data_IF_470548273639
#
_entry.id   IF_470548273639
#
_cell.length_a   1.000
_cell.length_b   1.000
_cell.length_c   1.000
_cell.angle_alpha   90.00
_cell.angle_beta   90.00
_cell.angle_gamma   90.00
#
_symmetry.space_group_name_H-M   'P 1'
#
loop_
_entity.id
_entity.type
_entity.pdbx_description
1 polymer ?
#
# COMPACT_ATOMS: atom_id res chain seq x y z
N UNK A 1 4.82 1.51 -17.09
CA UNK A 1 3.84 2.52 -16.91
C UNK A 1 2.50 2.73 -16.52
N UNK A 2 1.88 2.84 -15.75
CA UNK A 2 0.53 1.76 -15.91
C UNK A 2 -0.18 4.19 -16.02
N UNK A 3 -1.19 4.03 -17.09
CA UNK A 3 -1.51 5.48 -17.06
C UNK A 3 -3.18 5.74 -16.97
N UNK A 4 -3.22 4.82 -16.07
CA UNK A 4 -5.10 4.87 -15.49
C UNK A 4 -4.72 4.07 -14.05
N UNK A 5 -5.71 4.51 -12.84
CA UNK A 5 -5.33 4.21 -11.96
C UNK A 5 -6.99 3.16 -12.14
N UNK A 6 -6.94 2.08 -11.70
CA UNK A 6 -8.24 1.15 -11.56
C UNK A 6 -9.19 1.70 -10.42
N UNK A 7 -10.29 1.74 -10.46
CA UNK A 7 -11.55 2.26 -9.71
C UNK A 7 -12.14 0.78 -9.54
N UNK A 8 -11.80 -0.10 -10.00
CA UNK A 8 -12.11 -1.56 -9.99
C UNK A 8 -11.37 -3.04 -9.29
N UNK A 9 -11.59 -3.30 -8.43
CA UNK A 9 -10.54 -5.20 -8.38
C UNK A 9 -11.04 -5.99 -7.79
N UNK A 10 -11.19 -6.92 -7.92
CA UNK A 10 -11.29 -8.53 -7.08
C UNK A 10 -10.20 -8.87 -6.27
N UNK A 11 -9.09 -8.15 -6.46
CA UNK A 11 -7.86 -8.45 -5.43
C UNK A 11 -7.83 -7.84 -4.13
N UNK A 12 -7.40 -8.32 -2.90
CA UNK A 12 -7.55 -7.60 -2.28
C UNK A 12 -5.79 -6.96 -1.97
N UNK A 13 -4.88 -7.46 -2.34
CA UNK A 13 -3.67 -6.15 -3.03
C UNK A 13 -3.02 -7.38 -4.26
N UNK A 14 -2.52 -6.32 -4.56
CA UNK A 14 -1.96 -6.39 -6.00
C UNK A 14 -0.56 -5.24 -6.26
N UNK A 15 0.58 -5.76 -5.93
CA UNK A 15 1.88 -4.64 -6.41
C UNK A 15 2.11 -4.94 -7.79
N UNK A 16 1.61 -3.24 -8.04
CA UNK A 16 1.91 -2.76 -9.20
C UNK A 16 3.20 -2.61 -9.99
N UNK A 17 4.16 -1.58 -9.44
CA UNK A 17 5.83 -1.27 -9.00
C UNK A 17 6.18 -1.30 -8.14
N UNK A 18 7.66 -1.45 -7.86
CA UNK A 18 8.13 -0.94 -6.77
C UNK A 18 9.88 -0.85 -7.57
N UNK A 19 10.44 0.20 -7.20
CA UNK A 19 11.49 0.99 -7.32
C UNK A 19 12.25 0.58 -5.83
N UNK A 20 13.70 1.65 -6.15
CA UNK A 20 14.53 1.61 -5.38
C UNK A 20 13.99 2.03 -3.86
N UNK A 21 13.30 3.44 -3.65
CA UNK A 21 12.86 3.99 -3.19
C UNK A 21 10.98 3.61 -2.08
N UNK A 22 10.58 3.50 -3.54
CA UNK A 22 9.07 3.23 -3.10
C UNK A 22 8.17 2.12 -3.90
N UNK A 23 6.97 1.59 -3.59
CA UNK A 23 6.66 0.45 -3.88
C UNK A 23 4.69 1.30 -4.25
N UNK A 24 4.47 0.71 -5.06
CA UNK A 24 2.82 1.18 -5.51
C UNK A 24 2.39 0.04 -5.51
N UNK A 25 1.06 0.07 -4.91
CA UNK A 25 0.19 -1.08 -4.32
C UNK A 25 -1.42 -0.63 -4.57
N UNK A 26 -1.86 -1.72 -4.83
CA UNK A 26 -3.24 -1.79 -5.17
C UNK A 26 -4.35 -2.72 -4.25
N UNK A 27 -4.65 -1.98 -3.22
CA UNK A 27 -5.01 -2.86 -1.99
C UNK A 27 -6.69 -2.40 -1.50
N UNK A 28 -6.85 -3.18 -0.05
CA UNK A 28 -7.79 -2.98 0.73
C UNK A 28 -6.81 -3.57 2.04
N UNK A 29 -7.09 -2.71 3.38
CA UNK A 29 -6.00 -2.07 4.16
C UNK A 29 -5.62 -2.91 5.31
N UNK A 30 -4.37 -3.18 5.94
CA UNK A 30 -4.28 -3.41 7.38
C UNK A 30 -2.79 -2.72 7.92
N UNK A 31 -2.38 -2.97 9.05
CA UNK A 31 -0.95 -1.77 9.55
C UNK A 31 0.00 -2.10 8.45
N UNK A 32 1.39 -0.71 8.84
CA UNK A 32 2.50 -1.27 7.79
C UNK A 32 3.44 -0.03 8.93
N UNK A 33 4.77 -0.73 8.93
CA UNK A 33 5.72 0.34 9.67
C UNK A 33 6.69 1.72 8.71
N UNK A 34 6.02 1.83 7.61
CA UNK A 34 6.33 2.37 6.43
C UNK A 34 5.92 3.80 6.44
N UNK A 35 6.16 4.60 5.82
CA UNK A 35 5.56 5.59 5.22
C UNK A 35 4.34 5.65 4.08
N UNK A 36 3.43 5.50 4.16
CA UNK A 36 2.26 5.78 3.28
C UNK A 36 1.39 6.68 3.12
N UNK A 37 1.07 6.54 1.59
CA UNK A 37 0.37 7.83 0.57
C UNK A 37 -0.62 6.59 0.25
N UNK A 38 -2.17 6.53 0.50
CA UNK A 38 -3.09 6.57 0.21
C UNK A 38 -4.27 7.40 -0.79
N UNK A 39 -4.33 7.17 -1.94
CA UNK A 39 -5.63 7.53 -2.84
C UNK A 39 -6.69 6.71 -3.24
N UNK A 40 -7.45 7.07 -2.89
CA UNK A 40 -8.69 6.40 -3.02
C UNK A 40 -9.67 6.51 -4.17
N UNK A 41 -9.45 5.23 -5.53
CA UNK A 41 -10.06 5.58 -6.77
C UNK A 41 -11.26 5.32 -6.62
N UNK A 42 -12.22 4.76 -5.28
CA UNK A 42 -13.77 4.27 -5.48
C UNK A 42 -13.95 4.19 -4.44
N UNK A 43 -15.58 4.27 -4.36
CA UNK A 43 -16.08 4.14 -2.93
C UNK A 43 -16.62 5.10 -1.56
N UNK A 44 -16.88 5.30 -0.64
CA UNK A 44 -16.98 6.31 0.62
C UNK A 44 -16.29 5.21 1.67
N UNK A 45 -15.40 5.99 2.37
CA UNK A 45 -15.14 5.39 3.75
C UNK A 45 -14.69 6.02 4.88
N UNK A 46 -14.25 5.43 5.89
CA UNK A 46 -13.76 6.19 7.07
C UNK A 46 -12.42 5.66 7.27
N UNK A 47 -11.20 6.50 7.17
CA UNK A 47 -9.99 6.76 7.42
C UNK A 47 -9.64 6.79 9.40
N UNK A 48 -9.39 6.03 9.74
CA UNK A 48 -8.58 6.97 11.14
C UNK A 48 -7.06 6.14 10.99
N UNK A 49 -6.89 7.25 11.49
CA UNK A 49 -5.13 7.41 11.30
C UNK A 49 -4.99 8.31 12.74
N UNK A 50 -3.85 7.58 13.49
CA UNK A 50 -3.65 8.40 14.90
C UNK A 50 -4.31 8.94 15.71
N UNK A 51 -5.46 8.36 16.02
CA UNK A 51 -6.94 8.50 16.84
C UNK A 51 -7.47 9.39 16.50
N UNK A 52 -7.85 10.02 14.75
CA UNK A 52 -8.64 10.64 14.32
C UNK A 52 -9.51 10.31 13.36
N UNK A 53 -10.77 10.16 13.02
CA UNK A 53 -11.67 9.88 12.30
C UNK A 53 -11.85 10.92 10.92
N UNK A 54 -11.73 10.77 10.06
CA UNK A 54 -11.82 11.06 8.66
C UNK A 54 -12.64 10.83 7.62
N UNK A 55 -13.87 11.50 7.47
CA UNK A 55 -14.81 10.25 6.01
C UNK A 55 -13.75 10.90 4.73
N UNK A 56 -13.70 9.42 3.74
CA UNK A 56 -13.07 9.94 2.73
C UNK A 56 -14.21 9.32 1.13
N UNK A 57 -13.49 9.89 0.55
CA UNK A 57 -14.17 9.06 -1.03
C UNK A 57 -13.03 9.19 -2.15
N UNK A 58 -13.44 8.67 -3.37
CA UNK A 58 -12.74 8.89 -4.44
C UNK A 58 -12.35 10.07 -5.02
N UNK A 59 -11.05 9.97 -5.05
CA UNK A 59 -10.47 11.45 -5.54
C UNK A 59 -9.35 12.14 -4.13
N UNK A 60 -9.83 11.02 -2.94
CA UNK A 60 -9.13 12.23 -1.55
C UNK A 60 -7.91 11.21 -1.36
N UNK A 61 -7.06 12.02 -0.04
CA UNK A 61 -5.20 11.60 -0.46
C UNK A 61 -5.49 11.58 1.03
N UNK A 62 -5.13 10.15 1.56
CA UNK A 62 -4.88 10.10 2.92
C UNK A 62 -3.30 9.72 3.29
N UNK A 63 -2.23 10.37 3.89
CA UNK A 63 -0.74 10.34 4.08
C UNK A 63 -0.76 9.64 5.57
N UNK A 64 -0.41 8.75 5.81
CA UNK A 64 -0.02 7.89 7.34
C UNK A 64 1.55 7.65 7.60
N UNK A 65 2.01 8.43 8.08
CA UNK A 65 3.64 8.34 8.70
C UNK A 65 3.76 7.06 9.42
N UNK A 66 5.31 6.92 8.85
CA UNK A 66 5.69 5.47 9.74
C UNK A 66 5.33 5.56 11.33
N UNK A 67 4.73 4.38 11.82
CA UNK A 67 4.72 3.88 12.90
C UNK A 67 3.21 4.43 13.59
N UNK A 68 2.75 5.44 12.74
CA UNK A 68 0.99 5.44 12.87
C UNK A 68 0.28 4.98 12.23
N UNK A 69 -0.69 4.41 13.73
CA UNK A 69 -1.51 3.41 13.54
C UNK A 69 -3.28 4.09 12.86
N UNK A 70 -3.33 3.12 11.99
CA UNK A 70 -4.46 3.41 10.84
C UNK A 70 -5.05 2.26 10.27
N UNK A 71 -6.45 2.83 10.42
CA UNK A 71 -7.73 1.46 9.44
C UNK A 71 -8.26 2.24 8.49
N UNK A 72 -8.69 1.60 7.53
CA UNK A 72 -9.62 2.24 6.48
C UNK A 72 -11.22 1.37 6.08
N UNK A 73 -12.14 1.72 6.45
CA UNK A 73 -13.52 1.12 6.73
C UNK A 73 -14.58 1.52 5.49
N UNK A 74 -14.56 0.72 4.68
CA UNK A 74 -16.15 0.84 3.86
C UNK A 74 -17.05 1.37 4.30
N UNK A 75 -17.42 2.43 4.40
CA UNK A 75 -19.33 2.91 4.74
C UNK A 75 -20.07 3.36 3.88
N UNK A 76 -20.06 2.79 2.62
CA UNK A 76 -20.58 3.16 1.11
C UNK A 76 -21.08 1.36 0.51
N UNK A 77 -22.20 1.17 -0.17
CA UNK A 77 -22.13 0.15 -1.22
C UNK A 77 -21.40 -0.04 -2.04
N UNK A 78 -20.70 0.87 -2.29
CA UNK A 78 -19.58 0.40 -3.59
C UNK A 78 -18.33 0.41 -2.60
N UNK A 79 -17.99 -0.66 -3.31
CA UNK A 79 -16.05 -0.91 -2.89
C UNK A 79 -15.27 0.05 -2.60
N UNK A 80 -14.89 0.11 -1.04
CA UNK A 80 -13.79 1.35 -1.32
C UNK A 80 -12.05 0.65 -1.63
N UNK A 81 -11.81 1.56 -2.53
CA UNK A 81 -10.57 0.85 -3.99
C UNK A 81 -10.09 2.08 -3.84
N UNK A 82 -8.35 1.54 -3.04
CA UNK A 82 -7.55 2.84 -3.25
C UNK A 82 -6.15 1.87 -3.95
N UNK A 83 -5.15 3.17 -4.45
CA UNK A 83 -3.75 2.69 -4.23
C UNK A 83 -2.77 2.95 -3.49
N UNK A 84 -1.92 2.72 -2.79
CA UNK A 84 -0.95 3.33 -2.21
C UNK A 84 0.43 2.94 -2.38
N UNK A 85 1.30 4.42 -2.03
CA UNK A 85 2.90 4.25 -2.48
C UNK A 85 3.30 3.58 -0.39
N UNK A 86 4.26 2.80 -0.28
CA UNK A 86 4.51 2.94 0.19
C UNK A 86 5.96 2.98 0.05
N UNK A 87 7.23 3.99 0.89
CA UNK A 87 8.45 4.16 1.33
C UNK A 87 8.87 3.87 2.48
N UNK A 88 9.81 2.56 2.30
CA UNK A 88 10.33 1.97 1.45
C UNK A 88 9.23 0.79 0.93
N UNK A 89 9.71 -0.25 0.10
CA UNK A 89 8.96 -1.10 -0.28
C UNK A 89 8.21 -1.67 0.75
N UNK A 90 7.34 -2.22 1.13
CA UNK A 90 6.97 -3.39 2.18
C UNK A 90 6.36 -4.55 1.69
N UNK A 91 5.96 -4.99 0.20
CA UNK A 91 5.48 -6.56 0.14
C UNK A 91 6.34 -6.87 -0.81
N UNK A 92 6.46 -7.67 -1.62
CA UNK A 92 7.37 -8.55 -2.54
C UNK A 92 6.85 -8.23 -3.69
N UNK A 93 7.92 -8.05 -4.49
CA UNK A 93 7.73 -7.28 -5.98
C UNK A 93 6.40 -8.07 -7.05
N UNK A 94 6.12 -9.05 -6.87
CA UNK A 94 5.33 -9.56 -7.41
C UNK A 94 4.24 -10.17 -6.85
N UNK A 95 3.66 -9.62 -5.74
CA UNK A 95 2.32 -10.11 -4.74
C UNK A 95 1.16 -10.28 -5.18
N UNK A 96 0.45 -11.22 -5.56
CA UNK A 96 -0.91 -10.83 -6.01
C UNK A 96 -1.81 -11.87 -4.52
N UNK A 97 -2.55 -11.05 -3.97
CA UNK A 97 -3.44 -11.86 -2.84
C UNK A 97 -5.32 -11.60 -3.04
N UNK A 98 -5.78 -12.18 -3.10
CA UNK A 98 -6.80 -12.21 -3.77
C UNK A 98 -7.75 -11.98 -2.78
N UNK A 99 -7.49 -12.29 -1.12
CA UNK A 99 -8.30 -12.44 0.17
C UNK A 99 -7.37 -11.64 0.72
N UNK A 100 -7.73 -11.19 1.79
CA UNK A 100 -7.43 -10.77 3.04
C UNK A 100 -6.10 -12.06 3.85
N UNK A 101 -7.03 -13.21 3.87
CA UNK A 101 -6.53 -13.83 4.78
C UNK A 101 -5.08 -14.83 4.19
N UNK A 102 -5.28 -14.41 2.87
CA UNK A 102 -3.79 -15.17 1.85
C UNK A 102 -3.07 -13.95 1.98
N UNK A 103 -2.98 -12.97 1.99
CA UNK A 103 -2.24 -11.76 2.60
C UNK A 103 -1.34 -11.72 3.92
N UNK A 104 -2.61 -12.28 4.90
CA UNK A 104 -2.21 -12.08 6.50
C UNK A 104 -1.14 -13.41 6.45
N UNK A 105 -1.75 -14.02 5.96
CA UNK A 105 -0.48 -15.79 6.30
C UNK A 105 0.57 -15.35 5.29
N UNK A 106 0.67 -15.05 4.01
CA UNK A 106 2.12 -14.69 3.50
C UNK A 106 2.75 -14.11 4.47
N UNK A 107 2.42 -13.01 4.68
CA UNK A 107 2.93 -11.79 5.70
C UNK A 107 3.59 -12.56 6.80
N UNK A 108 2.93 -13.25 7.41
CA UNK A 108 3.38 -14.01 8.49
C UNK A 108 3.97 -15.46 8.40
N UNK A 109 3.80 -15.88 7.06
CA UNK A 109 5.12 -17.08 6.89
C UNK A 109 6.24 -16.20 5.90
N UNK A 110 6.74 -15.09 5.78
CA UNK A 110 7.44 -14.50 5.48
C UNK A 110 7.92 -14.48 3.84
N UNK A 111 6.07 -15.24 3.23
CA UNK A 111 6.53 -14.88 2.32
C UNK A 111 6.10 -13.98 0.83
N UNK A 112 5.66 -12.65 2.01
CA UNK A 112 5.57 -11.85 1.08
C UNK A 112 6.63 -10.45 1.48
N UNK A 113 7.70 -10.95 1.37
CA UNK A 113 8.99 -10.16 2.09
C UNK A 113 9.33 -8.62 1.20
N UNK A 114 9.39 -7.72 1.28
CA UNK A 114 9.82 -6.60 0.18
C UNK A 114 11.19 -6.94 -0.43
N UNK A 115 11.37 -6.53 -1.63
CA UNK A 115 12.87 -7.14 -1.94
C UNK A 115 14.22 -6.49 -1.83
N UNK A 116 15.50 -6.72 -0.96
CA UNK A 116 16.31 -6.42 -0.32
C UNK A 116 16.58 -4.70 -0.98
N UNK A 117 16.80 -4.54 -2.29
CA UNK A 117 17.20 -3.64 -3.15
C UNK A 117 16.62 -2.55 -2.75
N UNK A 118 14.97 -2.93 -2.14
CA UNK A 118 14.19 -1.74 -1.97
C UNK A 118 14.60 -0.79 -0.86
N UNK A 119 15.25 -1.73 0.23
CA UNK A 119 15.63 -1.73 1.33
C UNK A 119 16.97 -0.73 1.81
N UNK A 120 17.59 -0.67 0.42
CA UNK A 120 18.79 -0.28 0.53
C UNK A 120 19.07 1.38 0.95
N UNK A 121 19.91 1.96 1.57
CA UNK A 121 20.00 3.23 1.91
C UNK A 121 20.65 3.93 0.43
N UNK A 122 20.14 5.59 0.70
CA UNK A 122 21.39 6.19 -0.62
C UNK A 122 22.67 5.66 -0.67
N UNK A 123 23.22 5.84 0.16
CA UNK A 123 24.45 5.32 0.27
C UNK A 123 25.13 4.04 -0.81
N UNK A 124 24.53 3.12 -0.13
CA UNK A 124 24.34 1.75 -0.78
C UNK A 124 24.05 1.94 -1.79
N UNK A 125 23.45 2.81 -2.36
CA UNK A 125 22.66 2.55 -3.90
C UNK A 125 23.84 3.15 -5.08
N UNK A 126 24.17 4.32 -4.09
CA UNK A 126 25.42 4.82 -5.13
C UNK A 126 26.24 4.28 -5.23
N UNK A 127 26.83 4.01 -4.07
CA UNK A 127 28.41 2.58 -4.17
C UNK A 127 27.64 1.51 -5.04
N UNK A 128 26.86 1.18 -5.42
CA UNK A 128 26.62 0.55 -6.68
C UNK A 128 26.27 0.77 -8.06
N UNK A 129 26.45 2.21 -8.50
CA UNK A 129 26.01 2.87 -8.89
C UNK A 129 24.93 3.02 -9.44
N UNK A 130 23.54 2.87 -8.90
CA UNK A 130 22.14 2.99 -9.46
C UNK A 130 21.63 4.19 -9.00
N UNK A 131 22.27 4.60 -8.29
CA UNK A 131 21.93 6.36 -8.66
C UNK A 131 22.91 6.93 -8.74
#
# INVERSE_FOLDING_TARGET
MTTALPSESGEFRRVLWTGLYSQVVLMTVPIHTVDQILTFTSGTGLAQVGGRDQEVKAGDMVIVPAGTKHQFLNKGPTPLILYTVYSPAEHKATTVHKTKEEGDREEEEGIDEPPSWSQRSKKENEAEGLV
#
